data_IF_347786790921
#
_entry.id   IF_347786790921
#
_cell.length_a   1.000
_cell.length_b   1.000
_cell.length_c   1.000
_cell.angle_alpha   90.00
_cell.angle_beta   90.00
_cell.angle_gamma   90.00
#
_symmetry.space_group_name_H-M   'P 1'
#
loop_
_entity.id
_entity.type
_entity.pdbx_description
1 polymer ?
#
# COMPACT_ATOMS: atom_id res chain seq x y z
N UNK A 1 0.46 -32.86 -6.93
CA UNK A 1 0.30 -31.33 -7.58
C UNK A 1 -0.38 -30.32 -6.99
N UNK A 2 -0.15 -28.97 -6.89
CA UNK A 2 -0.46 -28.32 -5.89
C UNK A 2 -1.73 -27.71 -6.47
N UNK A 3 -2.77 -27.33 -5.38
CA UNK A 3 -3.49 -25.85 -5.57
C UNK A 3 -3.64 -24.75 -6.30
N UNK A 4 -2.24 -24.54 -5.49
CA UNK A 4 -1.91 -22.99 -5.80
C UNK A 4 -0.37 -22.74 -5.70
N UNK A 5 -0.03 -21.86 -6.53
CA UNK A 5 1.79 -21.59 -6.10
C UNK A 5 1.45 -19.94 -6.13
N UNK A 6 2.19 -19.57 -4.89
CA UNK A 6 2.07 -18.42 -4.65
C UNK A 6 3.78 -17.67 -4.49
N UNK A 7 3.70 -16.63 -5.60
CA UNK A 7 4.97 -16.05 -5.85
C UNK A 7 4.74 -14.73 -4.41
N UNK A 8 5.73 -14.96 -3.65
CA UNK A 8 6.40 -13.75 -2.92
C UNK A 8 5.53 -13.81 -1.23
N UNK A 9 6.15 -13.77 -0.23
CA UNK A 9 5.47 -14.46 0.77
C UNK A 9 5.39 -12.72 1.72
N UNK A 10 5.37 -11.82 1.12
CA UNK A 10 4.71 -10.70 1.16
C UNK A 10 3.33 -10.26 2.29
N UNK A 11 2.45 -9.48 2.39
CA UNK A 11 1.37 -8.80 2.97
C UNK A 11 0.18 -9.75 1.71
N UNK A 12 0.07 -9.51 0.45
CA UNK A 12 -0.61 -9.91 -0.54
C UNK A 12 -0.97 -11.53 -0.33
N UNK A 13 0.52 -12.07 -0.45
CA UNK A 13 0.92 -13.47 -0.43
C UNK A 13 0.30 -14.53 0.15
N UNK A 14 0.82 -13.56 2.10
CA UNK A 14 0.54 -14.18 2.71
C UNK A 14 -0.84 -14.02 3.21
N UNK A 15 -1.61 -13.15 2.67
CA UNK A 15 -3.21 -13.65 2.68
C UNK A 15 -3.54 -14.68 1.81
N UNK A 16 -3.52 -14.65 0.57
CA UNK A 16 -3.68 -15.65 0.02
C UNK A 16 -3.37 -17.35 0.70
N UNK A 17 -1.93 -17.24 0.82
CA UNK A 17 -1.83 -18.77 1.45
C UNK A 17 -2.27 -18.97 2.51
N UNK A 18 -2.63 -18.36 3.71
CA UNK A 18 -3.01 -18.36 4.86
C UNK A 18 -4.93 -18.74 4.58
N UNK A 19 -5.25 -18.50 3.90
CA UNK A 19 -6.62 -18.25 3.66
C UNK A 19 -7.01 -19.74 3.06
N UNK A 20 -6.33 -20.06 1.80
CA UNK A 20 -6.17 -21.15 0.97
C UNK A 20 -5.74 -22.37 1.74
N UNK A 21 -4.98 -22.67 2.41
CA UNK A 21 -4.51 -23.30 3.78
C UNK A 21 -5.40 -23.66 4.55
N UNK A 22 -6.10 -22.78 4.79
CA UNK A 22 -7.16 -22.92 6.20
C UNK A 22 -8.22 -23.52 5.50
N UNK A 23 -8.49 -23.47 4.44
CA UNK A 23 -9.31 -24.23 3.93
C UNK A 23 -9.09 -25.51 3.11
N UNK A 24 -8.20 -26.16 3.42
CA UNK A 24 -7.46 -27.39 3.31
C UNK A 24 -6.70 -27.55 1.98
N UNK A 25 -6.41 -26.52 1.28
CA UNK A 25 -5.60 -26.78 -0.08
C UNK A 25 -4.29 -26.62 -0.10
N UNK A 26 -3.52 -26.96 -0.63
CA UNK A 26 -2.05 -27.43 -1.04
C UNK A 26 -1.49 -26.70 -1.83
N UNK A 27 -0.87 -25.87 -0.55
CA UNK A 27 -0.35 -23.95 -1.34
C UNK A 27 1.16 -24.50 -0.86
N UNK A 28 2.09 -23.78 -1.84
CA UNK A 28 3.47 -23.47 -1.58
C UNK A 28 3.44 -21.99 -2.06
N UNK A 29 4.42 -21.58 -0.90
CA UNK A 29 4.82 -19.65 -1.31
C UNK A 29 6.31 -19.90 -1.71
N UNK A 30 6.39 -18.99 -2.72
CA UNK A 30 8.03 -19.19 -3.19
C UNK A 30 8.41 -17.32 -2.85
N UNK A 31 9.14 -17.55 -1.58
CA UNK A 31 9.50 -16.51 -1.14
C UNK A 31 11.47 -15.79 -1.58
N UNK A 32 11.77 -15.12 -2.39
CA UNK A 32 13.22 -15.11 -2.65
C UNK A 32 14.15 -14.40 -1.36
N UNK A 33 13.67 -14.19 -0.29
CA UNK A 33 14.41 -13.55 0.70
C UNK A 33 13.54 -14.38 1.85
N UNK A 34 14.64 -14.22 2.66
CA UNK A 34 14.79 -14.60 4.28
C UNK A 34 13.79 -13.83 5.05
N UNK A 35 13.13 -14.16 5.72
CA UNK A 35 12.43 -13.23 6.83
C UNK A 35 13.19 -13.80 8.00
N UNK A 36 13.08 -12.03 9.04
CA UNK A 36 12.35 -11.10 8.85
C UNK A 36 13.53 -10.14 7.70
N UNK A 37 12.68 -9.26 7.14
CA UNK A 37 13.43 -8.59 6.03
C UNK A 37 13.00 -6.94 5.59
N UNK A 38 13.57 -6.46 5.86
CA UNK A 38 13.33 -4.77 5.30
C UNK A 38 12.37 -4.74 4.33
N UNK A 39 11.05 -4.04 4.40
CA UNK A 39 10.54 -3.22 3.27
C UNK A 39 10.10 -1.62 3.83
N UNK A 40 9.44 -1.20 2.53
CA UNK A 40 8.94 0.29 3.01
C UNK A 40 7.51 0.03 2.86
N UNK A 41 6.30 1.15 3.79
CA UNK A 41 5.12 0.64 3.70
C UNK A 41 4.61 0.46 4.68
N UNK A 42 4.89 1.44 6.04
CA UNK A 42 4.65 0.85 7.40
C UNK A 42 3.51 1.74 8.23
N UNK A 43 2.73 2.30 7.24
CA UNK A 43 1.61 2.74 7.83
C UNK A 43 0.00 1.98 7.07
N UNK A 44 -0.35 1.34 8.14
CA UNK A 44 -1.90 0.93 7.58
C UNK A 44 -2.67 1.51 7.30
N UNK A 45 -4.09 0.92 6.70
CA UNK A 45 -5.38 1.68 7.40
C UNK A 45 -6.08 0.90 7.98
N UNK A 46 -7.45 1.14 8.23
CA UNK A 46 -7.98 0.83 9.86
C UNK A 46 -8.98 -0.57 8.36
N UNK A 47 -9.42 -0.66 7.20
CA UNK A 47 -9.64 -1.26 6.84
C UNK A 47 -8.99 -2.67 6.37
N UNK A 48 -7.83 -2.80 6.90
CA UNK A 48 -6.84 -3.78 7.41
C UNK A 48 -7.57 -4.81 8.48
N UNK A 49 -7.96 -4.14 9.15
CA UNK A 49 -8.43 -4.74 10.39
C UNK A 49 -9.38 -5.87 10.46
N UNK A 50 -10.78 -5.99 9.45
CA UNK A 50 -11.25 -6.98 9.41
C UNK A 50 -10.58 -8.74 8.68
N UNK A 51 -9.73 -8.02 7.70
CA UNK A 51 -8.92 -8.99 7.22
C UNK A 51 -7.41 -9.50 8.33
N UNK A 52 -7.10 -8.92 9.20
CA UNK A 52 -6.76 -9.42 10.60
C UNK A 52 -7.32 -10.19 11.44
N UNK A 53 -8.71 -10.13 10.99
CA UNK A 53 -9.47 -10.73 12.23
C UNK A 53 -9.79 -12.18 11.37
N UNK A 54 -10.05 -11.85 10.40
CA UNK A 54 -10.51 -13.52 9.05
C UNK A 54 -9.13 -14.11 9.00
N UNK A 55 -7.75 -13.65 9.18
CA UNK A 55 -6.82 -14.16 9.51
C UNK A 55 -6.50 -14.81 10.65
N UNK A 56 -6.94 -14.33 11.65
CA UNK A 56 -6.80 -15.04 13.04
C UNK A 56 -5.21 -14.19 13.65
N UNK A 57 -4.96 -12.96 12.98
CA UNK A 57 -3.32 -12.66 13.32
C UNK A 57 -3.60 -11.34 14.61
N UNK A 58 -4.38 -10.97 14.51
CA UNK A 58 -5.11 -9.72 15.63
C UNK A 58 -4.22 -10.05 17.13
N UNK A 59 -4.30 -11.18 17.53
CA UNK A 59 -3.05 -11.20 18.74
C UNK A 59 -1.80 -10.95 18.86
N UNK A 60 -1.35 -11.81 17.36
CA UNK A 60 0.33 -11.63 17.17
C UNK A 60 0.63 -10.52 16.92
N UNK A 61 -0.41 -9.40 16.22
CA UNK A 61 0.07 -7.97 15.86
C UNK A 61 -0.03 -7.12 17.45
N UNK A 62 -1.20 -7.48 18.14
CA UNK A 62 -0.84 -7.06 19.54
C UNK A 62 0.32 -7.07 20.07
N UNK A 63 0.50 -8.26 20.66
CA UNK A 63 1.79 -8.91 21.08
C UNK A 63 2.93 -7.98 20.59
N UNK A 64 3.02 -7.71 19.45
CA UNK A 64 4.35 -7.39 19.01
C UNK A 64 4.66 -5.84 19.37
N UNK A 65 3.44 -5.20 19.99
CA UNK A 65 3.64 -3.60 20.26
C UNK A 65 3.40 -2.11 19.12
N UNK A 66 3.04 -2.97 18.26
CA UNK A 66 2.84 -1.76 16.96
C UNK A 66 2.07 -0.33 17.64
N UNK A 67 2.53 0.52 17.58
CA UNK A 67 1.95 2.00 17.71
C UNK A 67 0.70 1.86 16.94
N UNK A 68 -0.53 2.29 17.88
CA UNK A 68 -1.82 2.40 17.34
C UNK A 68 -2.15 3.52 16.64
N UNK A 69 -2.48 3.70 15.09
CA UNK A 69 -3.15 4.73 14.30
C UNK A 69 -4.62 5.37 14.83
N UNK A 70 -4.94 6.02 15.13
CA UNK A 70 -6.17 6.49 14.82
C UNK A 70 -7.01 7.61 13.99
N UNK A 71 -5.69 7.81 13.13
CA UNK A 71 -6.19 8.89 12.15
C UNK A 71 -4.77 9.43 11.10
N UNK A 72 -4.75 10.67 10.60
CA UNK A 72 -4.06 11.36 9.48
C UNK A 72 -3.70 12.93 9.86
N UNK A 73 -2.50 13.04 9.76
CA UNK A 73 -2.73 15.06 9.78
C UNK A 73 -1.40 15.26 8.24
N UNK A 74 -2.46 16.41 8.10
CA UNK A 74 -2.06 17.17 7.31
C UNK A 74 -1.41 18.33 7.00
N UNK A 75 -0.20 19.17 7.15
CA UNK A 75 0.31 20.45 7.34
C UNK A 75 0.59 20.97 6.10
N UNK A 76 0.72 21.88 5.65
CA UNK A 76 1.57 22.44 4.71
C UNK A 76 3.00 23.18 5.03
N UNK A 77 3.52 23.27 4.32
CA UNK A 77 5.38 23.45 4.92
C UNK A 77 5.37 24.43 5.25
N UNK A 78 4.69 25.76 5.23
CA UNK A 78 4.52 26.78 5.76
C UNK A 78 4.17 27.20 7.01
N UNK A 79 3.17 25.72 7.59
CA UNK A 79 2.68 25.64 8.95
C UNK A 79 1.49 26.47 8.64
N UNK A 80 1.02 27.31 7.78
CA UNK A 80 -0.51 28.07 8.00
C UNK A 80 -1.13 27.26 8.08
N UNK A 81 -1.65 26.12 7.17
CA UNK A 81 -3.05 25.33 7.41
C UNK A 81 -2.65 23.67 7.52
N UNK A 82 -3.59 22.79 8.59
CA UNK A 82 -3.37 21.25 8.91
C UNK A 82 -5.01 21.22 8.73
N UNK A 83 -5.12 19.72 8.37
CA UNK A 83 -6.16 19.34 8.73
C UNK A 83 -5.77 17.83 9.59
N UNK A 84 -6.47 17.45 10.57
CA UNK A 84 -6.61 16.40 11.36
C UNK A 84 -7.84 15.40 10.79
N UNK A 85 -7.53 14.63 10.80
CA UNK A 85 -8.51 13.30 10.24
C UNK A 85 -8.35 12.57 10.92
N UNK A 86 -9.66 11.74 11.82
CA UNK A 86 -10.00 10.68 13.07
C UNK A 86 -10.83 10.28 12.48
N UNK A 87 -10.42 8.75 12.23
CA UNK A 87 -10.97 7.93 11.59
C UNK A 87 -12.92 7.41 12.46
N UNK A 88 -12.42 7.70 14.03
CA UNK A 88 -13.67 7.20 14.63
C UNK A 88 -14.48 8.33 14.30
N UNK A 89 -14.10 9.52 14.40
CA UNK A 89 -15.34 10.69 14.21
C UNK A 89 -15.39 10.54 12.22
N UNK A 90 -15.17 9.85 11.63
CA UNK A 90 -16.39 9.48 10.38
C UNK A 90 -17.41 8.64 10.48
N UNK A 91 -18.38 9.61 10.06
CA UNK A 91 -20.09 8.95 10.16
C UNK A 91 -20.09 7.44 9.30
N UNK A 92 -18.77 7.70 8.22
CA UNK A 92 -19.10 6.16 7.46
C UNK A 92 -17.46 5.41 7.37
N UNK A 93 -16.91 5.91 8.34
CA UNK A 93 -15.67 4.53 9.02
C UNK A 93 -16.06 3.94 10.29
N UNK A 94 -16.56 2.53 9.71
CA UNK A 94 -16.70 1.58 10.81
C UNK A 94 -15.70 0.80 11.85
N UNK A 95 -14.31 1.04 11.21
CA UNK A 95 -12.95 0.77 11.68
C UNK A 95 -12.11 2.14 12.09
N UNK A 96 -12.28 2.26 14.11
CA UNK A 96 -11.93 3.77 14.23
C UNK A 96 -10.01 3.50 14.14
N UNK A 97 -9.46 1.99 14.06
CA UNK A 97 -8.37 2.16 14.08
C UNK A 97 -7.42 1.19 13.49
N UNK A 98 -5.74 1.39 13.39
CA UNK A 98 -5.14 0.52 12.88
C UNK A 98 -3.43 0.57 13.86
N UNK A 99 -2.74 -0.33 12.81
CA UNK A 99 -1.50 -0.14 13.43
C UNK A 99 -0.31 1.01 12.27
N UNK A 100 0.61 1.17 13.13
CA UNK A 100 1.91 1.36 12.56
C UNK A 100 2.88 0.51 12.59
N UNK A 101 3.57 -0.05 11.69
CA UNK A 101 4.39 -1.13 11.94
C UNK A 101 5.66 -1.42 11.21
N UNK A 102 6.65 -1.75 11.67
CA UNK A 102 7.98 -2.58 11.07
C UNK A 102 7.67 -3.53 10.27
N UNK A 103 7.84 -3.22 8.77
CA UNK A 103 7.65 -4.11 8.05
C UNK A 103 8.20 -5.43 8.40
N UNK A 104 9.93 -5.26 8.52
CA UNK A 104 10.13 -6.57 8.93
C UNK A 104 9.39 -7.44 9.79
N UNK A 105 8.92 -7.13 11.06
CA UNK A 105 8.30 -7.99 12.14
C UNK A 105 6.67 -7.91 11.53
N UNK A 106 5.84 -7.51 11.05
CA UNK A 106 4.72 -6.99 10.53
C UNK A 106 4.72 -8.24 8.93
N UNK A 107 5.41 -8.60 8.45
CA UNK A 107 5.46 -9.29 7.25
C UNK A 107 5.35 -10.90 7.99
N UNK A 108 6.96 -11.10 8.70
CA UNK A 108 7.36 -12.20 9.45
C UNK A 108 5.90 -12.64 10.05
N UNK A 109 5.30 -12.03 10.55
CA UNK A 109 4.06 -12.63 11.37
C UNK A 109 2.55 -12.72 10.26
N UNK A 110 2.81 -12.75 9.64
CA UNK A 110 1.59 -12.59 7.93
C UNK A 110 1.79 -14.03 7.57
N UNK A 111 3.42 -13.95 7.09
CA UNK A 111 3.92 -15.57 6.61
C UNK A 111 4.11 -16.38 7.45
N UNK A 112 4.40 -16.81 8.96
CA UNK A 112 4.34 -17.34 10.04
C UNK A 112 2.75 -18.13 9.95
N UNK A 113 2.08 -16.89 9.76
CA UNK A 113 0.29 -17.50 10.18
C UNK A 113 0.28 -18.29 9.08
N UNK A 114 0.77 -18.06 7.98
CA UNK A 114 0.24 -18.92 6.48
C UNK A 114 0.93 -20.16 6.72
N UNK A 115 2.00 -20.03 6.94
CA UNK A 115 2.47 -21.72 7.16
C UNK A 115 1.86 -21.86 8.50
N UNK A 116 1.31 -21.41 9.78
CA UNK A 116 0.65 -22.71 10.90
C UNK A 116 -0.60 -22.95 10.29
N UNK A 117 -1.42 -22.67 9.45
CA UNK A 117 -2.40 -22.91 8.61
C UNK A 117 -2.27 -23.67 8.00
N UNK A 118 -1.16 -24.25 7.50
CA UNK A 118 -0.55 -25.57 6.40
C UNK A 118 -0.22 -24.89 5.41
N UNK A 119 0.52 -23.68 5.57
CA UNK A 119 1.28 -23.44 3.46
C UNK A 119 2.36 -23.93 3.58
N UNK A 120 3.12 -24.46 2.87
CA UNK A 120 4.47 -24.68 2.53
C UNK A 120 5.25 -23.15 2.19
N UNK A 121 5.91 -23.23 2.94
CA UNK A 121 6.80 -21.73 2.62
C UNK A 121 8.25 -22.14 2.64
N UNK A 122 8.58 -21.53 1.36
CA UNK A 122 9.58 -21.78 0.89
C UNK A 122 10.74 -20.47 0.63
N UNK A 123 11.74 -19.99 1.23
CA UNK A 123 12.29 -19.02 1.84
C UNK A 123 13.43 -19.23 0.95
N UNK A 124 14.04 -18.00 0.08
CA UNK A 124 15.41 -18.19 -0.68
C UNK A 124 15.10 -18.79 -1.98
N UNK A 125 13.37 -19.05 -2.43
CA UNK A 125 13.48 -19.43 -3.57
C UNK A 125 12.74 -18.44 -4.75
N UNK A 126 13.66 -18.27 -5.75
CA UNK A 126 13.61 -17.28 -6.73
C UNK A 126 12.61 -17.66 -7.80
N UNK A 127 11.36 -17.26 -7.93
CA UNK A 127 10.72 -17.37 -9.17
C UNK A 127 11.64 -17.27 -10.72
N UNK A 128 11.54 -17.96 -11.47
CA UNK A 128 12.14 -17.45 -12.82
C UNK A 128 11.24 -17.19 -14.49
N UNK A 129 10.19 -18.24 -14.28
CA UNK A 129 9.86 -18.37 -15.41
C UNK A 129 7.87 -19.22 -15.28
N UNK A 130 6.87 -18.80 -15.83
CA UNK A 130 6.29 -19.91 -16.05
C UNK A 130 5.17 -20.19 -16.86
N UNK A 131 4.73 -21.22 -17.09
CA UNK A 131 3.80 -21.46 -18.34
C UNK A 131 2.70 -21.63 -18.34
N UNK A 132 1.28 -21.51 -19.14
CA UNK A 132 0.03 -21.54 -18.82
C UNK A 132 -0.11 -23.06 -19.70
N UNK A 133 -0.56 -24.02 -18.63
CA UNK A 133 -1.07 -25.12 -19.55
C UNK A 133 -2.30 -25.31 -19.73
N UNK A 134 -3.16 -25.96 -20.62
CA UNK A 134 -4.54 -26.50 -20.87
C UNK A 134 -5.68 -26.37 -19.09
N UNK A 135 -4.90 -27.20 -18.02
CA UNK A 135 -5.35 -27.69 -16.80
C UNK A 135 -4.38 -27.79 -15.86
N UNK A 136 -3.18 -26.55 -16.34
CA UNK A 136 -2.47 -26.17 -15.07
C UNK A 136 -1.24 -25.27 -15.06
N UNK A 137 -0.92 -24.61 -14.23
CA UNK A 137 0.65 -23.81 -14.84
C UNK A 137 2.00 -24.18 -14.01
N UNK A 138 2.62 -24.62 -15.26
CA UNK A 138 4.10 -24.98 -14.66
C UNK A 138 4.90 -23.66 -14.44
N UNK A 139 5.80 -23.80 -13.28
CA UNK A 139 6.60 -22.92 -12.66
C UNK A 139 8.04 -22.71 -12.48
N UNK A 140 9.01 -22.61 -13.49
CA UNK A 140 10.32 -22.75 -12.85
C UNK A 140 10.59 -22.05 -12.05
N UNK A 141 11.75 -22.47 -10.94
CA UNK A 141 12.21 -21.92 -9.77
C UNK A 141 13.72 -21.94 -9.18
N UNK A 142 14.57 -21.50 -8.89
CA UNK A 142 15.79 -21.35 -8.38
C UNK A 142 15.18 -21.59 -6.79
N UNK A 143 16.35 -22.79 -6.30
CA UNK A 143 16.15 -22.99 -4.40
C UNK A 143 17.53 -21.89 -4.10
N UNK A 144 17.78 -21.81 -2.90
CA UNK A 144 19.08 -21.10 -2.38
C UNK A 144 20.18 -21.62 -2.62
N UNK A 145 20.49 -22.96 -2.95
CA UNK A 145 21.65 -23.20 -3.66
C UNK A 145 22.20 -23.07 -5.63
N UNK A 146 20.66 -22.54 -6.21
CA UNK A 146 20.98 -22.29 -7.09
C UNK A 146 20.33 -23.17 -8.23
N UNK A 147 19.87 -24.45 -8.12
CA UNK A 147 19.43 -25.47 -8.69
C UNK A 147 18.05 -25.43 -8.95
N UNK A 148 17.75 -25.64 -10.20
CA UNK A 148 16.51 -24.88 -10.88
C UNK A 148 15.58 -26.68 -10.51
N UNK A 149 14.25 -25.85 -10.05
CA UNK A 149 13.24 -27.00 -10.13
C UNK A 149 11.89 -26.48 -10.92
N UNK A 150 11.06 -27.37 -10.86
CA UNK A 150 9.65 -27.32 -11.50
C UNK A 150 9.00 -27.58 -10.91
N UNK A 151 7.81 -27.03 -10.52
CA UNK A 151 6.65 -27.00 -9.77
C UNK A 151 5.61 -26.71 -10.51
N UNK A 152 4.02 -27.56 -10.13
CA UNK A 152 3.06 -27.60 -11.01
C UNK A 152 1.85 -27.26 -10.11
N UNK A 153 0.78 -26.43 -10.62
CA UNK A 153 0.03 -26.43 -9.82
C UNK A 153 -1.50 -25.74 -10.50
N UNK A 154 -2.48 -25.79 -10.07
CA UNK A 154 -3.85 -25.93 -10.53
C UNK A 154 -3.92 -23.94 -10.98
N UNK A 155 -3.39 -23.38 -9.62
CA UNK A 155 -3.12 -21.81 -10.14
C UNK A 155 -1.89 -21.40 -9.67
N UNK A 156 -1.61 -19.95 -10.30
CA UNK A 156 -0.60 -19.06 -10.01
C UNK A 156 -1.50 -17.99 -9.04
N UNK A 157 -0.67 -17.45 -8.28
CA UNK A 157 -0.62 -16.18 -7.71
C UNK A 157 0.81 -15.49 -7.47
N UNK A 158 0.58 -14.57 -8.60
CA UNK A 158 1.59 -13.63 -8.41
C UNK A 158 1.71 -12.23 -7.27
N UNK A 159 1.96 -12.36 -6.29
CA UNK A 159 2.26 -11.36 -4.73
C UNK A 159 3.71 -10.60 -5.04
N UNK A 160 4.78 -10.83 -6.14
CA UNK A 160 5.89 -10.56 -6.20
C UNK A 160 6.10 -8.95 -6.15
N UNK A 161 4.75 -8.50 -5.44
CA UNK A 161 5.09 -6.77 -5.25
C UNK A 161 5.58 -6.40 -6.29
N UNK A 162 6.27 -5.50 -6.31
CA UNK A 162 6.79 -4.22 -7.12
C UNK A 162 8.04 -4.95 -8.09
N UNK A 163 8.53 -6.49 -7.94
CA UNK A 163 9.09 -7.24 -8.91
C UNK A 163 7.70 -7.55 -9.89
N UNK A 164 6.70 -7.34 -10.03
CA UNK A 164 6.08 -7.61 -10.66
C UNK A 164 6.33 -8.74 -11.80
N UNK A 165 7.09 -9.66 -11.42
CA UNK A 165 7.57 -10.64 -12.32
C UNK A 165 6.45 -11.66 -13.45
N UNK A 166 5.45 -11.72 -13.34
CA UNK A 166 4.82 -12.24 -14.33
C UNK A 166 4.09 -11.18 -15.67
N UNK A 167 3.87 -9.79 -14.85
CA UNK A 167 3.64 -8.62 -15.70
C UNK A 167 4.78 -8.29 -16.59
N UNK A 168 5.81 -8.11 -16.05
CA UNK A 168 6.99 -8.12 -16.55
C UNK A 168 7.06 -9.28 -17.75
N UNK A 169 7.37 -10.65 -17.44
CA UNK A 169 7.30 -12.10 -18.32
C UNK A 169 6.47 -11.60 -19.64
N UNK A 170 4.72 -11.48 -19.48
CA UNK A 170 3.46 -10.72 -20.66
C UNK A 170 4.20 -9.94 -20.83
N UNK A 171 4.41 -8.79 -20.59
CA UNK A 171 5.17 -7.18 -21.29
C UNK A 171 4.00 -6.43 -20.99
N UNK A 172 2.99 -6.86 -19.57
CA UNK A 172 1.80 -6.07 -19.19
C UNK A 172 2.29 -4.95 -18.36
N UNK A 173 3.47 -4.37 -18.06
CA UNK A 173 3.43 -3.15 -17.08
C UNK A 173 3.43 -2.08 -18.26
N UNK A 174 2.54 -1.18 -17.43
CA UNK A 174 2.21 0.41 -17.78
C UNK A 174 3.11 1.37 -17.21
N UNK A 175 3.61 2.04 -17.12
CA UNK A 175 4.24 3.33 -16.08
C UNK A 175 3.80 4.17 -16.67
N UNK A 176 3.23 4.75 -15.00
CA UNK A 176 2.29 6.33 -15.17
C UNK A 176 3.12 7.16 -15.77
N UNK A 177 2.52 8.37 -16.69
CA UNK A 177 3.15 9.12 -17.23
C UNK A 177 3.40 10.58 -16.48
N UNK A 178 2.58 10.50 -15.10
CA UNK A 178 2.33 11.85 -14.80
C UNK A 178 3.00 11.62 -13.50
N UNK A 179 3.39 10.33 -13.20
CA UNK A 179 3.76 10.37 -11.12
C UNK A 179 5.08 8.87 -11.43
N UNK A 180 6.10 10.27 -11.84
CA UNK A 180 7.27 9.42 -11.89
C UNK A 180 8.26 10.15 -10.91
N UNK A 181 7.99 9.57 -8.91
CA UNK A 181 7.95 10.05 -8.18
C UNK A 181 9.49 9.39 -8.09
N UNK A 182 9.97 9.49 -6.87
CA UNK A 182 11.01 8.60 -6.03
C UNK A 182 10.61 8.95 -4.65
N UNK A 183 11.52 8.32 -3.33
CA UNK A 183 11.27 8.63 -2.29
C UNK A 183 12.84 8.31 -1.54
N UNK A 184 13.32 9.36 -1.07
CA UNK A 184 14.81 9.59 0.28
C UNK A 184 13.66 9.28 1.62
N UNK A 185 14.67 8.07 1.85
CA UNK A 185 14.07 8.39 4.03
C UNK A 185 15.32 7.76 4.06
N UNK A 186 14.06 7.66 5.65
CA UNK A 186 15.50 6.53 6.90
C UNK A 186 14.16 6.31 8.01
N UNK A 187 15.35 5.72 8.94
CA UNK A 187 14.76 5.59 10.35
C UNK A 187 15.37 6.66 11.20
N UNK A 188 14.38 7.38 11.92
CA UNK A 188 15.01 8.13 13.11
C UNK A 188 14.81 7.92 14.59
N UNK A 189 14.97 8.26 15.34
CA UNK A 189 14.85 9.00 16.54
C UNK A 189 14.97 10.28 16.87
N UNK A 190 14.57 10.55 17.65
CA UNK A 190 14.58 12.10 18.12
C UNK A 190 13.53 12.86 17.38
N UNK A 191 13.03 12.39 16.78
CA UNK A 191 12.16 13.21 16.20
C UNK A 191 10.81 13.70 16.63
N UNK A 192 10.20 15.14 16.88
CA UNK A 192 9.18 15.81 17.59
C UNK A 192 7.97 14.79 17.44
N UNK A 193 7.33 14.35 17.93
CA UNK A 193 6.13 13.66 17.83
C UNK A 193 5.03 13.95 18.69
N UNK A 194 4.16 14.37 18.59
CA UNK A 194 2.26 14.53 19.03
C UNK A 194 2.09 13.96 19.98
N UNK A 195 1.47 14.59 21.38
CA UNK A 195 0.93 13.75 22.50
C UNK A 195 0.09 13.03 22.22
N UNK A 196 -0.58 11.84 23.30
CA UNK A 196 -1.42 11.33 23.65
C UNK A 196 -1.47 10.40 22.49
N UNK A 197 -2.55 10.01 22.01
CA UNK A 197 -3.15 9.09 21.00
C UNK A 197 -2.73 9.85 19.48
N UNK A 198 -2.24 10.97 19.31
CA UNK A 198 -1.74 11.36 17.86
C UNK A 198 -0.53 11.12 17.69
N UNK A 199 0.38 10.60 19.14
CA UNK A 199 1.76 10.30 18.79
C UNK A 199 1.59 9.09 18.00
N UNK A 200 0.72 8.35 17.84
CA UNK A 200 0.81 7.06 16.31
C UNK A 200 0.00 7.73 15.40
N UNK A 201 -0.11 8.65 15.08
CA UNK A 201 -0.97 8.75 13.67
C UNK A 201 0.37 9.34 12.70
N UNK A 202 -0.25 9.29 11.04
CA UNK A 202 0.65 9.18 9.74
C UNK A 202 1.17 10.85 10.01
N UNK A 203 1.90 11.73 10.26
CA UNK A 203 2.13 13.13 9.51
C UNK A 203 2.55 13.33 8.43
N UNK A 204 2.05 13.97 7.25
CA UNK A 204 1.85 14.62 5.99
C UNK A 204 2.27 15.65 6.08
N UNK A 205 3.44 16.38 5.67
CA UNK A 205 3.40 17.69 5.46
C UNK A 205 4.02 17.87 3.78
N UNK A 206 2.93 18.50 3.00
CA UNK A 206 3.26 19.14 1.76
C UNK A 206 3.97 19.98 1.46
N UNK A 207 4.84 19.98 0.72
CA UNK A 207 5.27 21.64 -0.10
C UNK A 207 4.83 22.08 -1.31
N UNK A 208 4.90 22.47 -2.21
CA UNK A 208 4.06 22.89 -3.44
C UNK A 208 4.36 21.44 -4.70
N UNK A 209 5.60 20.34 -4.52
CA UNK A 209 5.32 19.36 -5.60
C UNK A 209 5.62 18.40 -5.00
N UNK A 210 6.15 18.53 -3.55
CA UNK A 210 6.65 17.01 -2.74
C UNK A 210 5.99 17.45 -1.57
N UNK A 211 6.29 16.28 -0.98
CA UNK A 211 5.71 15.63 0.68
C UNK A 211 6.28 15.39 1.58
N UNK A 212 6.68 14.75 2.58
CA UNK A 212 7.15 14.35 3.51
C UNK A 212 6.21 13.77 4.55
N UNK A 213 6.45 12.26 5.02
CA UNK A 213 5.90 11.32 5.80
C UNK A 213 6.71 11.68 7.23
N UNK A 214 5.92 11.17 8.70
CA UNK A 214 6.27 10.97 9.59
C UNK A 214 5.65 9.78 9.90
N UNK A 215 6.10 8.73 10.60
CA UNK A 215 5.25 7.41 10.93
C UNK A 215 6.51 6.54 11.98
N UNK A 216 5.40 6.86 13.37
CA UNK A 216 6.36 6.14 14.25
C UNK A 216 5.96 4.67 14.20
N UNK A 217 7.17 4.18 14.20
CA UNK A 217 7.14 2.59 13.69
C UNK A 217 7.29 1.66 15.02
N UNK A 218 7.82 2.55 16.48
CA UNK A 218 7.98 2.30 17.43
C UNK A 218 7.93 3.12 18.59
N UNK A 219 8.14 2.95 19.61
CA UNK A 219 8.01 4.19 21.26
C UNK A 219 9.48 5.14 20.51
N UNK A 220 10.66 4.78 19.88
CA UNK A 220 11.60 5.33 19.82
C UNK A 220 11.98 5.93 18.54
N UNK A 221 11.31 5.46 17.31
CA UNK A 221 11.58 4.78 16.12
C UNK A 221 10.10 5.74 14.84
N UNK A 222 10.50 6.43 14.08
CA UNK A 222 9.99 7.06 13.39
C UNK A 222 10.41 6.77 12.00
N UNK A 223 9.72 6.19 11.18
CA UNK A 223 10.17 6.49 10.13
C UNK A 223 10.09 7.94 9.37
N UNK A 224 10.58 8.78 8.35
CA UNK A 224 10.68 9.79 7.98
C UNK A 224 11.46 10.05 6.44
N UNK A 225 10.51 10.23 5.22
CA UNK A 225 10.45 10.16 3.84
C UNK A 225 10.25 11.42 3.44
N UNK A 226 10.61 11.76 2.29
CA UNK A 226 10.64 12.49 1.20
C UNK A 226 9.67 11.63 -0.02
N UNK A 227 8.81 12.33 -0.36
CA UNK A 227 8.53 12.02 -2.33
C UNK A 227 8.53 13.46 -3.27
N UNK A 228 9.62 13.00 -3.92
CA UNK A 228 9.67 14.08 -5.21
C UNK A 228 9.83 13.66 -6.66
N UNK A 229 9.73 14.83 -7.45
CA UNK A 229 9.98 14.17 -9.17
C UNK A 229 11.43 14.03 -9.19
N UNK A 230 11.33 12.96 -9.91
CA UNK A 230 12.93 11.73 -10.31
C UNK A 230 13.47 12.75 -11.19
N UNK A 231 13.05 13.42 -12.10
CA UNK A 231 13.58 14.82 -12.76
C UNK A 231 14.11 15.90 -12.15
N UNK A 232 13.87 16.18 -10.49
CA UNK A 232 13.98 17.10 -9.67
C UNK A 232 15.17 16.60 -8.76
N UNK A 233 14.99 15.44 -8.35
CA UNK A 233 16.54 14.49 -8.24
C UNK A 233 17.43 14.39 -9.04
N UNK A 234 17.38 13.84 -10.11
CA UNK A 234 18.03 14.02 -11.00
C UNK A 234 19.17 14.92 -11.16
N UNK A 235 18.32 16.48 -11.80
CA UNK A 235 18.79 17.98 -11.31
C UNK A 235 19.80 18.20 -10.61
N UNK A 236 19.18 17.95 -9.11
CA UNK A 236 19.60 18.21 -8.34
C UNK A 236 21.44 18.23 -7.63
N UNK A 237 22.14 17.12 -8.47
CA UNK A 237 23.25 16.14 -8.37
C UNK A 237 23.88 16.18 -6.99
N UNK A 238 23.04 16.11 -5.92
CA UNK A 238 23.45 16.28 -4.96
C UNK A 238 23.35 14.71 -4.28
N UNK A 239 24.01 14.46 -2.87
CA UNK A 239 23.65 13.40 -2.59
C UNK A 239 22.40 13.14 -1.78
N UNK A 240 21.57 11.60 -2.09
CA UNK A 240 20.11 11.20 -1.43
C UNK A 240 20.26 12.59 0.02
N UNK A 241 21.25 11.82 0.59
CA UNK A 241 20.55 12.45 2.22
C UNK A 241 20.84 14.23 2.48
N UNK A 242 21.95 14.48 1.78
CA UNK A 242 22.29 15.97 1.69
C UNK A 242 21.16 16.39 0.96
N UNK A 243 20.10 16.43 0.32
CA UNK A 243 19.32 16.63 -0.62
C UNK A 243 18.28 16.69 0.03
N UNK A 244 17.84 15.53 1.18
CA UNK A 244 16.80 15.27 2.15
C UNK A 244 17.05 16.35 3.28
N UNK A 245 18.19 16.94 3.91
CA UNK A 245 18.47 17.17 4.93
C UNK A 245 17.87 19.17 3.97
N UNK A 246 18.64 19.48 3.17
CA UNK A 246 18.20 20.40 2.53
C UNK A 246 16.61 21.03 2.20
N UNK A 247 15.62 19.78 1.75
CA UNK A 247 14.55 20.09 2.08
C UNK A 247 14.06 20.17 2.96
N UNK A 248 14.66 19.65 4.01
CA UNK A 248 14.05 20.06 5.44
C UNK A 248 14.36 21.40 5.84
N UNK A 249 15.37 21.94 5.54
CA UNK A 249 15.79 23.24 6.09
C UNK A 249 14.66 24.02 5.36
N UNK A 250 13.73 23.92 3.94
CA UNK A 250 12.98 24.84 3.55
C UNK A 250 12.08 24.91 4.56
N UNK A 251 11.46 24.24 5.16
CA UNK A 251 10.21 24.38 5.63
C UNK A 251 10.14 24.31 7.61
N UNK A 252 9.74 25.02 8.07
CA UNK A 252 9.44 25.89 9.31
C UNK A 252 8.95 24.42 10.04
N UNK A 253 8.04 23.63 9.50
CA UNK A 253 7.23 22.63 10.19
C UNK A 253 8.11 21.24 10.34
N UNK A 254 8.93 21.10 8.93
CA UNK A 254 10.04 20.14 8.82
C UNK A 254 11.32 19.94 9.31
N UNK A 255 11.59 21.53 10.02
CA UNK A 255 12.77 21.68 10.34
C UNK A 255 12.52 21.56 12.40
N UNK A 256 11.16 22.20 12.80
CA UNK A 256 10.62 21.85 14.12
C UNK A 256 11.02 20.50 14.31
N UNK A 257 10.25 19.57 13.51
CA UNK A 257 10.17 18.01 13.72
C UNK A 257 11.10 17.56 13.83
N UNK A 258 12.47 17.65 13.15
CA UNK A 258 13.71 17.03 12.61
C UNK A 258 14.85 17.73 13.66
N UNK A 259 14.44 18.27 14.10
CA UNK A 259 15.54 19.16 15.25
C UNK A 259 16.76 18.58 15.85
N UNK A 260 15.96 17.30 16.65
CA UNK A 260 16.98 16.29 17.42
C UNK A 260 17.14 15.28 16.40
N UNK A 261 16.69 14.79 15.57
CA UNK A 261 16.45 13.67 14.68
C UNK A 261 17.51 13.34 14.36
N UNK A 262 17.99 11.75 15.02
CA UNK A 262 19.20 10.87 14.33
C UNK A 262 19.03 9.94 13.63
N UNK A 263 19.36 9.74 12.49
CA UNK A 263 19.28 8.54 11.62
C UNK A 263 19.98 7.21 12.75
N UNK A 264 18.48 6.33 12.38
CA UNK A 264 19.27 4.57 12.60
C UNK A 264 19.51 4.24 11.44
N UNK A 265 20.71 3.45 11.36
CA UNK A 265 20.67 2.44 10.09
C UNK A 265 21.00 3.31 9.07
N UNK A 266 20.81 2.47 7.77
CA UNK A 266 20.93 3.15 6.41
C UNK A 266 20.00 4.40 5.72
N UNK A 267 20.65 5.26 5.05
CA UNK A 267 19.42 6.51 4.19
C UNK A 267 19.37 5.57 3.41
N UNK A 268 17.92 5.31 2.99
CA UNK A 268 17.51 4.73 1.76
C UNK A 268 16.48 5.18 0.58
N UNK A 269 17.26 5.03 -0.81
CA UNK A 269 15.96 5.46 -2.34
C UNK A 269 15.54 4.87 -2.63
N UNK A 270 14.08 5.06 -3.22
CA UNK A 270 13.54 4.09 -3.84
C UNK A 270 13.06 4.83 -5.06
N UNK A 271 12.55 4.42 -6.14
CA UNK A 271 12.43 4.69 -7.04
C UNK A 271 11.22 3.56 -7.76
N UNK A 272 10.77 4.14 -9.00
CA UNK A 272 9.56 3.63 -10.23
C UNK A 272 8.13 3.44 -9.42
N UNK A 273 7.49 4.56 -9.05
CA UNK A 273 6.90 4.37 -7.99
C UNK A 273 5.33 3.68 -8.92
N UNK A 274 4.32 4.41 -10.06
CA UNK A 274 3.10 4.90 -10.28
C UNK A 274 3.34 3.77 -11.52
N UNK A 275 2.69 2.36 -11.41
CA UNK A 275 2.45 1.60 -12.86
C UNK A 275 1.09 0.59 -12.15
N UNK A 276 1.02 0.17 -13.86
CA UNK A 276 -0.14 -0.93 -14.07
C UNK A 276 0.35 -2.00 -14.64
N UNK A 277 -0.92 -3.06 -14.59
CA UNK A 277 -0.45 -4.17 -15.25
C UNK A 277 -2.00 -3.78 -16.32
N UNK A 278 -1.91 -3.88 -17.95
CA UNK A 278 -3.00 -3.75 -18.53
C UNK A 278 -4.02 -5.07 -18.44
N UNK A 279 -3.83 -6.31 -18.12
CA UNK A 279 -4.60 -7.30 -17.49
C UNK A 279 -3.92 -8.17 -15.79
N UNK A 280 -4.78 -8.38 -14.82
CA UNK A 280 -4.55 -8.66 -14.19
C UNK A 280 -4.81 -10.28 -13.46
N UNK A 281 -5.44 -10.73 -14.66
CA UNK A 281 -5.26 -12.23 -14.96
C UNK A 281 -5.10 -12.93 -15.94
N UNK A 282 -4.81 -14.50 -15.70
CA UNK A 282 -4.75 -15.33 -16.98
C UNK A 282 -5.52 -15.81 -16.98
N UNK A 283 -5.57 -17.58 -17.44
CA UNK A 283 -6.81 -18.44 -17.68
C UNK A 283 -6.40 -19.00 -15.91
N UNK A 284 -5.38 -19.29 -15.52
CA UNK A 284 -4.57 -19.83 -14.09
C UNK A 284 -4.21 -19.05 -13.51
N UNK A 285 -3.81 -17.97 -13.62
CA UNK A 285 -2.85 -16.42 -13.13
C UNK A 285 -3.96 -15.56 -12.64
N UNK A 286 -3.62 -14.75 -11.51
CA UNK A 286 -4.01 -13.85 -10.24
C UNK A 286 -2.93 -13.32 -10.01
N UNK A 287 -2.66 -11.45 -10.52
CA UNK A 287 -1.92 -10.87 -9.51
C UNK A 287 -2.74 -10.35 -8.97
N UNK A 288 -1.48 -9.82 -7.60
CA UNK A 288 -2.31 -9.32 -6.29
C UNK A 288 -1.35 -8.17 -6.20
N UNK A 289 -1.97 -7.02 -5.40
CA UNK A 289 -0.99 -6.39 -4.85
C UNK A 289 -0.82 -5.44 -6.11
N UNK A 290 1.14 -4.86 -5.26
CA UNK A 290 1.62 -4.00 -5.57
C UNK A 290 2.11 -4.97 -7.48
N UNK A 291 1.94 -6.39 -7.45
CA UNK A 291 2.16 -7.06 -8.75
C UNK A 291 0.69 -6.83 -9.84
N UNK A 292 -0.28 -6.29 -8.86
CA UNK A 292 -0.92 -5.68 -10.10
C UNK A 292 -0.84 -4.52 -10.53
N UNK A 293 -0.24 -3.97 -9.84
CA UNK A 293 0.04 -2.20 -9.72
C UNK A 293 0.06 -1.06 -8.56
N UNK A 294 0.93 -0.30 -9.09
CA UNK A 294 1.54 0.50 -8.13
C UNK A 294 1.58 1.73 -7.82
N UNK A 295 0.87 2.26 -7.32
CA UNK A 295 0.81 4.21 -6.88
C UNK A 295 1.33 4.86 -5.79
N UNK A 296 1.99 5.79 -5.61
CA UNK A 296 2.32 7.00 -4.70
C UNK A 296 1.61 6.32 -3.55
N UNK A 297 2.73 6.45 -2.24
CA UNK A 297 2.13 6.04 -1.40
C UNK A 297 1.55 7.21 -0.03
N UNK A 298 1.12 8.39 -0.54
CA UNK A 298 1.00 9.30 -0.01
C UNK A 298 -0.75 8.89 1.17
N UNK A 299 -1.62 8.35 0.69
CA UNK A 299 -3.04 7.66 1.07
C UNK A 299 -2.63 5.97 2.02
N UNK A 300 -1.21 5.78 2.19
CA UNK A 300 -0.58 4.52 3.04
C UNK A 300 -1.85 3.43 2.54
N UNK A 301 -1.94 3.00 1.28
CA UNK A 301 -3.32 2.13 0.46
C UNK A 301 -2.78 0.75 0.30
N UNK A 302 -1.24 0.76 -0.02
CA UNK A 302 -0.33 -0.72 -0.71
C UNK A 302 -0.63 -1.98 0.26
N UNK A 303 -0.20 -1.81 1.54
CA UNK A 303 -0.52 -2.98 2.30
C UNK A 303 -1.97 -3.42 2.29
N UNK A 304 -3.16 -2.28 2.26
CA UNK A 304 -4.35 -2.26 2.26
C UNK A 304 -5.07 -3.79 0.87
N UNK A 305 -4.60 -2.74 0.05
CA UNK A 305 -4.73 -2.76 -1.42
C UNK A 305 -3.98 -4.59 -1.60
N UNK A 306 -2.75 -5.05 -1.34
CA UNK A 306 -1.92 -5.98 -1.33
C UNK A 306 -3.10 -7.08 -0.45
N UNK A 307 -3.54 -7.17 0.96
CA UNK A 307 -4.52 -7.73 1.73
C UNK A 307 -5.81 -8.09 1.03
N UNK A 308 -6.35 -6.86 0.83
CA UNK A 308 -8.14 -6.89 0.05
C UNK A 308 -7.96 -7.94 -1.39
N UNK A 309 -6.66 -7.43 -2.04
CA UNK A 309 -6.96 -8.16 -3.66
C UNK A 309 -6.22 -10.15 -3.21
N UNK A 310 -5.15 -9.73 -2.43
CA UNK A 310 -5.26 -10.83 -1.60
C UNK A 310 -6.20 -11.91 -1.17
N UNK A 311 -7.19 -11.23 -0.18
CA UNK A 311 -8.42 -11.78 0.31
C UNK A 311 -9.65 -12.51 -1.18
N UNK A 312 -9.73 -10.95 -2.12
CA UNK A 312 -10.31 -11.69 -3.19
C UNK A 312 -9.76 -12.86 -3.97
N UNK A 313 -8.35 -12.98 -4.14
CA UNK A 313 -7.83 -13.65 -4.93
C UNK A 313 -7.91 -15.07 -4.61
N UNK A 314 -8.11 -15.25 -3.03
CA UNK A 314 -7.97 -16.69 -2.38
C UNK A 314 -9.44 -17.32 -2.59
N UNK A 315 -10.59 -16.18 -2.51
CA UNK A 315 -11.67 -16.65 -2.66
C UNK A 315 -12.28 -16.85 -4.23
N UNK A 316 -11.19 -16.35 -5.04
CA UNK A 316 -11.31 -16.86 -6.40
C UNK A 316 -10.96 -17.76 -6.67
N UNK A 317 -9.39 -18.44 -6.36
CA UNK A 317 -9.22 -19.42 -6.28
C UNK A 317 -9.84 -20.95 -5.80
N UNK A 318 -10.46 -20.05 -4.81
CA UNK A 318 -11.46 -21.41 -3.91
C UNK A 318 -12.82 -21.86 -4.71
N UNK A 319 -13.35 -20.75 -5.21
CA UNK A 319 -14.31 -20.87 -6.16
C UNK A 319 -14.42 -21.38 -7.20
N UNK A 320 -12.93 -21.43 -8.36
CA UNK A 320 -12.63 -21.77 -9.07
C UNK A 320 -12.28 -23.63 -9.02
N UNK A 321 -11.84 -23.80 -7.69
CA UNK A 321 -11.24 -24.88 -7.54
C UNK A 321 -12.40 -25.92 -7.30
N UNK A 322 -13.30 -25.25 -6.68
CA UNK A 322 -14.67 -26.51 -6.43
C UNK A 322 -15.60 -26.48 -7.13
N UNK A 323 -15.63 -25.31 -8.37
CA UNK A 323 -16.52 -25.65 -9.10
C UNK A 323 -15.97 -24.92 -10.49
N UNK A 324 -14.94 -26.25 -11.04
CA UNK A 324 -14.45 -25.20 -12.83
C UNK A 324 -15.29 -25.00 -13.54
N UNK A 325 -16.50 -24.83 -13.77
CA UNK A 325 -17.28 -24.02 -14.31
C UNK A 325 -17.53 -22.67 -13.69
N UNK A 326 -17.34 -21.55 -15.18
CA UNK A 326 -17.31 -20.14 -14.83
C UNK A 326 -16.40 -20.02 -14.36
N UNK A 327 -15.19 -20.44 -14.70
CA UNK A 327 -13.52 -19.78 -14.32
C UNK A 327 -13.31 -18.16 -14.99
N UNK A 328 -13.57 -18.11 -15.86
CA UNK A 328 -13.10 -17.36 -16.76
C UNK A 328 -14.08 -16.02 -15.97
N UNK A 329 -15.46 -15.95 -16.01
CA UNK A 329 -16.21 -14.96 -15.24
C UNK A 329 -15.90 -14.80 -14.02
N UNK A 330 -14.93 -16.02 -13.06
CA UNK A 330 -14.52 -15.07 -12.05
C UNK A 330 -13.52 -14.29 -11.64
N UNK A 331 -12.49 -15.06 -12.56
CA UNK A 331 -11.46 -14.51 -12.69
C UNK A 331 -11.50 -12.68 -13.29
N UNK A 332 -12.59 -12.80 -14.67
CA UNK A 332 -13.25 -11.22 -14.75
C UNK A 332 -13.49 -10.60 -13.63
N UNK A 333 -14.21 -11.22 -13.08
CA UNK A 333 -14.85 -10.52 -11.65
C UNK A 333 -14.18 -10.18 -10.98
N UNK A 334 -12.70 -11.02 -10.70
CA UNK A 334 -11.68 -10.51 -9.70
C UNK A 334 -11.53 -9.20 -10.59
N UNK A 335 -10.80 -9.49 -11.71
CA UNK A 335 -10.10 -8.03 -11.93
C UNK A 335 -10.74 -6.63 -11.83
N UNK A 336 -12.22 -7.03 -12.21
CA UNK A 336 -13.25 -5.64 -12.64
C UNK A 336 -13.14 -5.12 -10.91
N UNK A 337 -13.49 -5.65 -9.76
CA UNK A 337 -12.81 -5.29 -7.88
C UNK A 337 -11.77 -5.05 -7.81
N UNK A 338 -10.21 -5.92 -8.31
CA UNK A 338 -9.65 -5.14 -7.84
C UNK A 338 -9.10 -3.77 -8.93
N UNK A 339 -9.12 -3.93 -9.77
CA UNK A 339 -9.21 -2.57 -10.78
C UNK A 339 -10.07 -1.16 -10.26
N UNK A 340 -11.26 -1.49 -9.77
CA UNK A 340 -12.22 -0.54 -9.24
C UNK A 340 -11.19 -0.25 -8.03
N UNK A 341 -10.97 -0.68 -7.29
CA UNK A 341 -9.80 -0.32 -6.39
C UNK A 341 -8.45 0.41 -6.33
N UNK A 342 -7.91 0.20 -7.53
CA UNK A 342 -6.87 0.39 -7.44
C UNK A 342 -7.40 2.09 -8.38
N UNK A 343 -7.95 1.87 -9.07
CA UNK A 343 -8.67 3.50 -10.35
C UNK A 343 -8.90 4.07 -8.77
N UNK A 344 -9.69 3.91 -8.07
CA UNK A 344 -10.34 4.89 -6.63
C UNK A 344 -8.92 5.62 -6.37
N UNK A 345 -8.16 4.61 -5.51
CA UNK A 345 -6.63 5.30 -5.18
C UNK A 345 -6.19 6.19 -6.48
N UNK A 346 -6.11 6.04 -7.19
CA UNK A 346 -5.20 6.48 -8.85
C UNK A 346 -5.44 8.04 -8.90
N UNK A 347 -6.76 7.86 -8.73
CA UNK A 347 -7.53 9.25 -8.90
C UNK A 347 -7.14 10.27 -7.50
N UNK A 348 -7.32 9.55 -6.08
CA UNK A 348 -7.20 10.44 -5.38
C UNK A 348 -5.93 10.79 -5.02
N UNK A 349 -4.98 10.09 -5.71
CA UNK A 349 -3.13 10.72 -5.96
C UNK A 349 -3.23 11.83 -6.83
N UNK A 350 -3.61 11.20 -8.10
CA UNK A 350 -3.42 12.27 -8.89
C UNK A 350 -4.10 13.73 -8.52
N UNK A 351 -5.09 13.74 -7.94
CA UNK A 351 -5.48 14.68 -7.85
C UNK A 351 -4.70 15.78 -6.58
N UNK A 352 -4.52 14.71 -5.16
CA UNK A 352 -3.83 15.56 -4.05
C UNK A 352 -2.59 16.05 -4.85
N UNK A 353 -1.99 15.74 -6.20
CA UNK A 353 -0.73 17.13 -6.71
C UNK A 353 -1.14 18.29 -7.24
N UNK A 354 -2.76 18.38 -7.02
CA UNK A 354 -3.51 19.52 -7.53
C UNK A 354 -3.50 20.61 -6.45
N UNK A 355 -3.44 21.88 -6.80
CA UNK A 355 -3.49 22.75 -5.93
C UNK A 355 -5.41 22.97 -5.44
N UNK A 356 -6.23 22.30 -6.42
CA UNK A 356 -7.55 22.65 -6.39
C UNK A 356 -7.96 21.82 -5.25
N UNK A 357 -7.29 20.68 -5.54
CA UNK A 357 -7.65 19.42 -4.34
C UNK A 357 -7.39 19.82 -2.69
N UNK A 358 -6.08 20.20 -2.77
CA UNK A 358 -5.49 20.95 -1.76
C UNK A 358 -6.09 21.92 -0.76
N UNK A 359 -6.37 22.78 -2.30
CA UNK A 359 -7.84 23.67 -0.48
C UNK A 359 -8.86 23.49 -0.38
N UNK A 360 -9.63 22.33 -1.48
CA UNK A 360 -10.60 21.96 -0.84
C UNK A 360 -10.54 21.16 0.63
N UNK A 361 -9.39 19.84 0.15
CA UNK A 361 -8.75 19.27 1.32
C UNK A 361 -8.42 19.84 2.36
N UNK A 362 -8.14 20.83 2.71
CA UNK A 362 -7.16 21.36 3.72
C UNK A 362 -8.64 22.46 4.63
N UNK A 363 -9.11 22.72 3.77
CA UNK A 363 -10.74 23.21 4.29
C UNK A 363 -12.13 23.00 3.98
N UNK A 364 -12.32 21.86 5.05
CA UNK A 364 -13.54 21.05 4.68
C UNK A 364 -14.46 21.63 5.27
N UNK A 365 -15.31 21.89 3.96
CA UNK A 365 -16.77 22.16 4.58
C UNK A 365 -18.12 21.07 4.70
N UNK A 366 -18.64 21.29 5.72
CA UNK A 366 -19.86 20.26 6.12
C UNK A 366 -21.11 20.30 4.94
N UNK A 367 -20.34 20.29 3.89
CA UNK A 367 -21.85 19.95 2.21
C UNK A 367 -21.99 18.22 2.37
N UNK A 368 -23.33 18.01 2.24
CA UNK A 368 -23.72 16.53 2.56
C UNK A 368 -22.99 15.40 3.22
N UNK A 369 -22.15 16.07 4.20
CA UNK A 369 -21.16 15.20 4.63
C UNK A 369 -19.98 14.30 3.82
N UNK A 370 -19.64 15.29 2.79
CA UNK A 370 -18.82 15.41 2.24
C UNK A 370 -17.37 14.98 3.04
N UNK A 371 -16.94 15.27 3.64
CA UNK A 371 -15.39 15.40 4.86
C UNK A 371 -15.61 13.81 5.41
N UNK A 372 -16.85 13.35 5.98
CA UNK A 372 -17.09 11.92 6.47
C UNK A 372 -16.91 11.25 5.51
N UNK A 373 -17.10 11.15 3.99
CA UNK A 373 -16.61 10.02 2.92
C UNK A 373 -15.57 10.30 2.61
N UNK A 374 -14.78 11.53 2.50
CA UNK A 374 -13.23 11.10 2.36
C UNK A 374 -12.76 10.64 3.65
N UNK A 375 -12.69 11.07 4.57
CA UNK A 375 -12.21 10.44 5.80
C UNK A 375 -12.50 9.10 5.93
N UNK A 376 -13.47 7.98 5.43
CA UNK A 376 -14.16 6.62 5.01
C UNK A 376 -13.27 6.57 4.49
N UNK A 377 -12.91 7.30 2.80
CA UNK A 377 -12.00 6.71 1.72
C UNK A 377 -10.52 5.94 2.20
N UNK A 378 -9.94 7.36 2.95
CA UNK A 378 -8.83 7.60 3.25
C UNK A 378 -8.79 6.56 4.61
N UNK A 379 -9.77 6.31 4.81
CA UNK A 379 -9.73 4.97 5.94
C UNK A 379 -9.49 3.59 5.28
N UNK A 380 -9.73 3.22 4.30
CA UNK A 380 -9.68 2.21 3.69
C UNK A 380 -11.16 1.27 2.50
N UNK A 381 -12.05 2.23 3.47
CA UNK A 381 -13.56 1.96 2.52
C UNK A 381 -13.72 1.89 1.09
N UNK A 382 -13.61 0.64 0.84
CA UNK A 382 -13.87 0.32 -0.60
C UNK A 382 -15.14 -0.67 -1.11
N UNK A 383 -16.14 -0.88 0.05
CA UNK A 383 -16.94 -1.99 -0.38
C UNK A 383 -18.14 -1.39 -1.53
N UNK A 384 -17.97 -0.02 -1.62
CA UNK A 384 -18.75 0.50 -2.83
C UNK A 384 -19.73 1.01 -2.10
N UNK A 385 -20.14 1.49 -0.88
CA UNK A 385 -21.49 1.81 -0.55
C UNK A 385 -21.57 2.99 -1.30
N UNK A 386 -22.93 3.02 -1.80
CA UNK A 386 -23.66 4.20 -2.67
C UNK A 386 -23.60 5.29 -2.13
N UNK A 387 -23.69 5.46 -0.35
CA UNK A 387 -23.45 6.98 -0.03
C UNK A 387 -22.08 7.32 0.22
N UNK A 388 -20.84 6.62 -0.14
CA UNK A 388 -19.60 7.45 -0.22
C UNK A 388 -19.01 7.32 -1.76
N UNK A 389 -19.68 6.64 -2.67
CA UNK A 389 -19.07 6.78 -3.83
C UNK A 389 -19.96 7.78 -4.31
N UNK A 390 -21.19 8.59 -4.52
CA UNK A 390 -21.77 9.83 -4.71
C UNK A 390 -20.90 10.86 -3.73
N UNK A 391 -20.76 10.87 -3.02
CA UNK A 391 -19.94 12.26 -2.51
C UNK A 391 -18.53 12.11 -2.87
N UNK A 392 -18.22 11.19 -2.95
CA UNK A 392 -17.00 11.03 -3.62
C UNK A 392 -16.30 11.98 -5.30
N UNK A 393 -17.38 11.09 -6.10
CA UNK A 393 -17.94 11.95 -7.08
C UNK A 393 -18.24 13.21 -6.97
N UNK A 394 -19.14 14.09 -6.14
CA UNK A 394 -19.46 15.50 -5.82
C UNK A 394 -17.94 15.77 -5.47
N UNK A 395 -16.85 15.34 -4.67
CA UNK A 395 -15.99 16.06 -4.15
C UNK A 395 -15.06 16.00 -5.33
N UNK A 396 -14.69 14.89 -6.44
CA UNK A 396 -13.72 15.46 -7.44
C UNK A 396 -14.58 16.76 -8.89
N UNK A 397 -15.68 16.60 -8.48
CA UNK A 397 -16.54 17.69 -9.36
C UNK A 397 -16.24 18.81 -8.37
N UNK A 398 -16.58 19.27 -7.49
CA UNK A 398 -15.76 20.05 -6.64
C UNK A 398 -14.31 20.46 -6.63
N UNK A 399 -13.71 20.24 -7.10
CA UNK A 399 -12.20 20.32 -7.51
C UNK A 399 -12.07 20.57 -8.32
N UNK A 400 -12.75 20.02 -9.42
CA UNK A 400 -12.73 20.68 -11.27
C UNK A 400 -13.47 22.05 -10.70
N UNK A 401 -14.21 21.90 -10.41
CA UNK A 401 -15.06 23.56 -10.09
C UNK A 401 -13.98 24.58 -9.48
N UNK A 402 -13.53 24.04 -8.54
CA UNK A 402 -12.36 24.63 -7.61
C UNK A 402 -11.15 25.24 -8.48
N UNK A 403 -10.70 24.62 -9.62
CA UNK A 403 -10.03 24.90 -10.47
C UNK A 403 -9.72 25.89 -11.66
N UNK A 404 -11.67 26.55 -11.78
CA UNK A 404 -11.87 27.55 -12.54
C UNK A 404 -12.23 28.40 -12.06
N UNK A 405 -13.10 28.19 -10.74
CA UNK A 405 -13.59 29.23 -9.62
C UNK A 405 -13.28 29.01 -8.49
N UNK A 406 -12.76 29.91 -7.16
CA UNK A 406 -12.56 29.54 -6.75
C UNK A 406 -13.86 29.34 -5.30
N UNK A 407 -14.11 28.06 -4.95
CA UNK A 407 -14.90 28.09 -3.67
C UNK A 407 -14.20 28.05 -2.39
N UNK A 408 -13.33 28.30 -2.47
CA UNK A 408 -12.57 28.28 -0.99
C UNK A 408 -11.47 29.31 -1.29
N UNK A 409 -10.37 29.98 -0.55
CA UNK A 409 -9.19 30.74 -0.53
C UNK A 409 -8.27 29.98 -1.73
N UNK A 410 -7.61 30.27 -2.38
CA UNK A 410 -6.17 30.02 -2.98
C UNK A 410 -5.33 29.57 -1.58
N UNK A 411 -4.34 28.51 -1.76
CA UNK A 411 -3.40 28.30 -1.12
C UNK A 411 -2.32 28.87 -1.54
N UNK A 412 -1.07 29.16 -0.70
CA UNK A 412 -0.10 29.86 -1.13
C UNK A 412 0.63 28.71 0.00
N UNK A 413 1.87 28.28 -0.70
CA UNK A 413 2.98 27.26 -0.43
C UNK A 413 4.07 27.55 0.52
N UNK A 414 4.29 28.74 -0.37
CA UNK A 414 5.44 29.81 -0.18
C UNK A 414 5.05 30.44 1.57
#
# INVERSE_FOLDING_TARGET
MNDAIIIGGGPGGSTVAALLAARGRKVVVLERERFPRFHIGESLLPYNWPIFEELGVLPALEAAGFPRKTGAQFHLGNGRKSLKLVFREGRFTEQPQTFQVERASFDHILLKNAAAKGAEVREGWRFQRFEQLADRVRVETADPAGATHTLEARFLVDASGRGNVTGNQEGLRVIHPNLRKLSLFGHFTGVVRDDGAKGGDTVIVRLADKWFWFIPISATKISVGCVLDAAEFAAAKTPPKELFHRLVATSPVLRARMQDARLVGEFQTTGDFSYYNRRLTGPRLLRVGDAAGFMDPIFSAGVYLAMFSGKLAAETVEACLHRPFGTSWRLARYERKTFSALRFYWEMVEQFYTQPFMELFLEPRELWSIPAAVNAALAGELTGRWAIRWRMRLFFLLVKIQARRPLVPRLRFD
#
